data_IF_643916257270
#
_entry.id   IF_643916257270
#
_cell.length_a   1.000
_cell.length_b   1.000
_cell.length_c   1.000
_cell.angle_alpha   90.00
_cell.angle_beta   90.00
_cell.angle_gamma   90.00
#
_symmetry.space_group_name_H-M   'P 1'
#
loop_
_entity.id
_entity.type
_entity.pdbx_description
1 polymer ?
#
# COMPACT_ATOMS: atom_id res chain seq x y z
N UNK A 1 -1.27 1.91 -3.45
CA UNK A 1 -1.64 1.61 -2.56
C UNK A 1 -0.95 0.25 -1.80
N UNK A 2 -2.60 -0.89 -1.50
CA UNK A 2 -2.47 -1.92 -1.45
C UNK A 2 -1.17 -2.85 -1.82
N UNK A 3 -0.61 -2.76 -3.46
CA UNK A 3 0.46 -3.12 -3.95
C UNK A 3 1.58 -3.08 -3.33
N UNK A 4 1.75 -2.05 -2.69
CA UNK A 4 2.92 -1.17 -2.46
C UNK A 4 2.99 -1.26 -0.47
N UNK A 5 2.18 -1.50 -0.11
CA UNK A 5 1.55 -2.10 1.20
C UNK A 5 2.35 -3.43 1.34
N UNK A 6 1.29 -4.55 0.57
CA UNK A 6 1.90 -5.85 0.32
C UNK A 6 2.95 -6.03 0.26
N UNK A 7 4.11 -5.20 -0.79
CA UNK A 7 4.91 -5.69 -1.01
C UNK A 7 6.59 -5.48 0.17
N UNK A 8 5.85 -4.80 1.14
CA UNK A 8 6.51 -4.63 2.04
C UNK A 8 6.12 -5.36 3.70
N UNK A 9 4.78 -5.54 3.98
CA UNK A 9 4.50 -6.54 4.45
C UNK A 9 4.46 -7.93 4.42
N UNK A 10 4.49 -8.73 3.41
CA UNK A 10 4.64 -9.52 3.09
C UNK A 10 5.96 -10.75 3.21
N UNK A 11 7.34 -9.52 3.37
CA UNK A 11 8.64 -9.71 3.72
C UNK A 11 8.67 -9.66 5.14
N UNK A 12 7.81 -10.05 5.98
CA UNK A 12 8.08 -9.94 7.29
C UNK A 12 8.24 -11.59 7.82
N UNK A 13 9.06 -11.50 9.20
CA UNK A 13 8.87 -12.49 9.80
C UNK A 13 7.49 -13.69 10.06
N UNK A 14 7.45 -14.82 9.16
CA UNK A 14 6.12 -15.94 9.10
C UNK A 14 6.02 -15.63 7.38
N UNK A 15 6.03 -14.46 6.82
CA UNK A 15 5.73 -14.19 5.61
C UNK A 15 4.00 -14.08 5.78
N UNK A 16 3.48 -13.79 4.29
CA UNK A 16 2.38 -13.75 4.89
C UNK A 16 1.29 -14.44 4.80
N UNK A 17 0.25 -14.38 6.19
CA UNK A 17 -0.43 -14.94 6.91
C UNK A 17 -2.02 -14.83 6.81
N UNK A 18 -2.22 -14.32 5.84
CA UNK A 18 -3.72 -13.65 5.46
C UNK A 18 -4.29 -12.47 6.10
N UNK A 19 -5.34 -12.15 5.95
CA UNK A 19 -6.15 -11.20 6.78
C UNK A 19 -7.43 -11.62 7.09
N UNK A 20 -7.45 -11.05 8.73
CA UNK A 20 -8.61 -11.53 9.35
C UNK A 20 -9.57 -10.35 9.10
N UNK A 21 -9.17 -9.14 8.95
CA UNK A 21 -10.34 -8.05 8.89
C UNK A 21 -9.82 -7.30 8.26
N UNK A 22 -11.19 -5.92 7.52
CA UNK A 22 -10.89 -4.80 6.93
C UNK A 22 -11.48 -3.81 7.44
N UNK A 23 -11.58 -2.45 7.22
CA UNK A 23 -12.52 -1.50 7.46
C UNK A 23 -11.71 -0.17 6.39
N UNK A 24 -13.09 0.20 5.63
CA UNK A 24 -12.73 2.14 5.17
C UNK A 24 -13.05 2.51 5.97
N UNK A 25 -12.01 3.80 6.14
CA UNK A 25 -12.87 4.80 7.07
C UNK A 25 -12.69 6.03 5.92
N UNK A 26 -13.94 6.65 5.73
CA UNK A 26 -13.90 8.05 5.29
C UNK A 26 -14.74 9.03 5.85
N UNK A 27 -14.25 10.86 5.94
CA UNK A 27 -14.85 11.92 6.11
C UNK A 27 -14.35 11.73 7.69
N UNK A 28 -15.35 12.26 8.62
CA UNK A 28 -14.83 12.42 9.98
C UNK A 28 -13.99 11.08 10.86
N UNK A 29 -14.66 10.01 10.36
CA UNK A 29 -14.41 8.80 10.75
C UNK A 29 -13.02 8.36 10.79
N UNK A 30 -12.37 8.75 9.49
CA UNK A 30 -11.09 8.32 9.19
C UNK A 30 -9.87 9.06 9.85
N UNK A 31 -10.17 10.61 10.40
CA UNK A 31 -9.89 11.14 11.86
C UNK A 31 -9.96 10.66 13.19
N UNK A 32 -10.72 10.24 13.63
CA UNK A 32 -11.76 9.77 14.80
C UNK A 32 -10.60 8.82 14.95
N UNK A 33 -10.72 7.99 13.82
CA UNK A 33 -9.62 6.72 14.00
C UNK A 33 -8.16 6.76 14.57
N UNK A 34 -8.01 7.75 13.64
CA UNK A 34 -6.22 8.22 14.28
C UNK A 34 -6.15 8.95 15.30
N UNK A 35 -7.29 10.20 15.98
CA UNK A 35 -6.74 10.65 17.81
C UNK A 35 -7.20 9.14 18.72
N UNK A 36 -8.14 7.97 18.30
CA UNK A 36 -8.28 6.86 19.02
C UNK A 36 -6.85 6.00 18.82
N UNK A 37 -6.19 5.96 17.82
CA UNK A 37 -5.03 5.77 17.90
C UNK A 37 -4.89 4.23 17.11
N UNK A 38 -6.05 3.62 16.35
CA UNK A 38 -6.34 3.25 15.73
C UNK A 38 -5.21 2.71 14.53
N UNK A 39 -4.62 3.81 14.25
CA UNK A 39 -3.06 3.81 13.12
C UNK A 39 -2.11 5.07 14.10
N UNK A 40 -1.19 5.21 13.56
CA UNK A 40 -0.09 6.05 14.59
C UNK A 40 0.07 6.97 13.65
N UNK A 41 -0.50 8.47 13.80
CA UNK A 41 -0.34 9.75 13.55
C UNK A 41 1.12 10.00 13.98
N UNK A 42 2.24 9.35 14.29
CA UNK A 42 3.50 9.88 14.30
C UNK A 42 4.27 8.90 12.84
N UNK A 43 3.41 7.95 12.13
CA UNK A 43 4.00 7.38 11.11
C UNK A 43 3.19 8.03 9.99
N UNK A 44 1.70 8.79 10.03
CA UNK A 44 1.22 9.70 8.72
C UNK A 44 2.10 11.21 8.71
N UNK A 45 2.57 11.52 9.80
CA UNK A 45 3.18 12.79 9.52
C UNK A 45 4.60 12.81 9.44
N UNK A 46 5.32 11.40 9.72
CA UNK A 46 6.98 11.11 9.17
C UNK A 46 6.74 10.95 7.40
N UNK A 47 5.68 10.03 6.62
CA UNK A 47 5.15 10.13 5.72
C UNK A 47 5.20 10.93 5.26
N UNK A 48 4.30 12.20 5.53
CA UNK A 48 4.04 13.43 4.86
C UNK A 48 5.60 14.34 4.92
N UNK A 49 6.34 14.03 5.96
CA UNK A 49 7.52 15.02 5.96
C UNK A 49 8.58 14.48 4.15
N UNK A 50 8.40 13.14 4.51
CA UNK A 50 9.64 12.25 3.62
C UNK A 50 9.15 13.02 1.78
N UNK A 51 7.34 13.25 1.72
CA UNK A 51 6.92 14.01 0.08
C UNK A 51 7.91 15.44 0.21
N UNK A 52 8.94 15.28 -0.98
CA UNK A 52 9.23 17.02 -1.32
C UNK A 52 7.60 17.58 -1.85
N UNK A 53 7.05 17.38 -2.48
CA UNK A 53 5.43 17.94 -2.81
C UNK A 53 4.28 17.56 -2.39
N UNK A 54 3.86 18.84 -1.09
CA UNK A 54 2.89 18.67 -0.60
C UNK A 54 2.22 20.04 -0.24
N UNK A 55 0.77 19.84 -0.56
CA UNK A 55 -0.32 20.86 0.17
C UNK A 55 0.73 21.89 1.29
N UNK A 56 0.20 22.97 1.32
CA UNK A 56 0.19 23.93 2.37
C UNK A 56 -0.81 23.53 3.19
N UNK A 57 -0.20 23.78 4.75
CA UNK A 57 -1.19 23.85 6.05
C UNK A 57 -1.74 22.50 6.66
N UNK A 58 -2.84 22.41 6.96
CA UNK A 58 -3.76 21.27 7.65
C UNK A 58 -4.01 20.54 6.75
N UNK A 59 -3.75 19.19 6.38
CA UNK A 59 -3.83 17.96 5.45
C UNK A 59 -4.99 17.26 5.82
N UNK A 60 -5.71 17.52 7.23
CA UNK A 60 -6.85 16.88 7.52
C UNK A 60 -8.18 18.07 7.05
N UNK A 61 -7.82 19.68 6.94
CA UNK A 61 -8.62 20.56 6.26
C UNK A 61 -8.34 20.34 4.52
N UNK A 62 -7.75 20.19 4.31
CA UNK A 62 -7.48 19.74 2.74
C UNK A 62 -7.95 18.61 1.90
N UNK A 63 -7.95 17.73 2.80
CA UNK A 63 -8.63 16.54 2.30
C UNK A 63 -10.30 16.16 2.55
N UNK A 64 -9.95 16.98 3.27
CA UNK A 64 -12.06 17.08 3.86
C UNK A 64 -12.80 17.64 2.33
N UNK A 65 -12.21 19.00 1.81
CA UNK A 65 -12.58 19.31 0.67
C UNK A 65 -12.98 18.84 -0.71
N UNK A 66 -12.54 17.38 -0.94
CA UNK A 66 -12.64 16.97 -2.04
C UNK A 66 -12.99 15.32 -1.97
N UNK A 67 -13.29 14.93 -0.80
CA UNK A 67 -14.22 13.89 -1.00
C UNK A 67 -13.89 12.31 -0.99
N UNK A 68 -12.07 12.35 -1.46
CA UNK A 68 -11.67 11.29 -1.78
C UNK A 68 -10.68 10.84 -0.92
N UNK A 69 -10.22 11.30 0.30
CA UNK A 69 -9.86 10.73 0.87
C UNK A 69 -10.35 9.73 1.64
N UNK A 70 -9.17 8.67 2.31
CA UNK A 70 -10.16 7.60 3.27
C UNK A 70 -8.79 6.73 3.62
N UNK A 71 -9.31 5.92 4.65
CA UNK A 71 -8.26 5.22 4.92
C UNK A 71 -8.83 3.56 5.30
N UNK A 72 -7.84 2.76 4.52
CA UNK A 72 -8.17 0.93 4.73
C UNK A 72 -7.36 0.85 5.97
N UNK A 73 -8.02 0.16 7.27
CA UNK A 73 -8.00 -0.85 8.34
C UNK A 73 -7.58 -1.99 7.81
N UNK A 74 -6.43 -2.72 8.06
CA UNK A 74 -5.94 -3.99 7.88
C UNK A 74 -5.84 -4.73 9.11
N UNK A 75 -6.04 -5.80 9.30
CA UNK A 75 -5.82 -6.98 10.57
C UNK A 75 -5.53 -8.03 9.95
N UNK A 76 -3.76 -8.29 9.80
CA UNK A 76 -3.65 -9.47 9.71
C UNK A 76 -3.64 -10.66 10.49
N UNK A 77 -3.47 -11.91 10.08
CA UNK A 77 -4.34 -12.82 11.50
C UNK A 77 -3.31 -13.04 12.13
N UNK A 78 -1.38 -12.62 11.80
CA UNK A 78 -0.27 -13.37 12.79
C UNK A 78 -0.67 -11.57 13.56
N UNK A 79 -1.80 -10.89 13.94
CA UNK A 79 -1.65 -9.69 14.86
C UNK A 79 -0.90 -8.37 14.21
N UNK A 80 -0.24 -8.44 12.83
CA UNK A 80 0.14 -7.04 12.22
C UNK A 80 -1.26 -6.51 12.00
N UNK A 81 -1.16 -5.16 12.29
CA UNK A 81 -2.16 -4.07 12.35
C UNK A 81 -1.19 -3.36 11.10
N UNK A 82 -2.05 -2.78 9.93
CA UNK A 82 -1.70 -1.96 9.15
C UNK A 82 -2.65 -0.99 8.52
N UNK A 83 -2.11 0.26 7.68
CA UNK A 83 -3.32 0.90 7.25
C UNK A 83 -2.70 1.59 6.18
N UNK A 84 -3.59 1.73 5.16
CA UNK A 84 -3.71 2.17 3.85
C UNK A 84 -4.50 3.76 3.83
N UNK A 85 -3.43 4.87 3.75
CA UNK A 85 -4.12 5.95 3.73
C UNK A 85 -4.32 7.12 2.62
N UNK A 86 -5.54 7.15 1.85
CA UNK A 86 -5.26 8.22 1.10
C UNK A 86 -4.95 9.49 1.28
N UNK A 87 -4.30 10.29 1.03
CA UNK A 87 -4.27 11.64 1.27
C UNK A 87 -4.52 12.58 -0.02
N UNK A 88 -5.32 11.97 -1.10
CA UNK A 88 -5.74 12.68 -2.19
C UNK A 88 -6.24 14.34 -1.66
N UNK A 89 -5.45 15.37 -2.43
CA UNK A 89 -5.40 17.02 -1.91
C UNK A 89 -4.16 17.01 -1.57
N UNK A 90 -3.60 16.45 -0.88
CA UNK A 90 -2.32 16.80 0.10
C UNK A 90 -1.02 16.40 -0.14
N UNK A 91 -1.14 14.98 -0.92
CA UNK A 91 0.36 14.58 -1.41
C UNK A 91 0.49 13.85 -2.43
N UNK A 92 1.23 15.03 -3.47
CA UNK A 92 1.48 14.88 -5.18
C UNK A 92 2.80 14.13 -5.14
N UNK A 93 2.90 13.70 -6.25
CA UNK A 93 4.41 13.39 -7.33
C UNK A 93 3.96 12.85 -8.41
N UNK A 94 4.40 13.77 -9.49
CA UNK A 94 4.29 13.17 -11.10
C UNK A 94 2.82 13.48 -10.89
N UNK A 95 2.46 12.61 -12.05
CA UNK A 95 1.01 12.25 -12.38
C UNK A 95 0.13 11.31 -11.55
N UNK A 96 0.77 10.44 -10.95
CA UNK A 96 0.69 9.26 -9.78
C UNK A 96 0.54 9.40 -8.54
N UNK A 97 0.35 10.59 -7.91
CA UNK A 97 0.76 10.87 -6.40
C UNK A 97 1.84 10.04 -5.66
N UNK A 98 2.24 10.67 -4.41
CA UNK A 98 3.43 10.13 -3.77
C UNK A 98 2.96 9.01 -2.96
N UNK A 99 3.94 7.85 -2.79
CA UNK A 99 3.97 6.88 -2.44
C UNK A 99 4.91 6.32 -0.93
N UNK A 100 4.47 6.64 0.36
CA UNK A 100 5.21 6.31 1.31
C UNK A 100 5.22 5.61 1.84
N UNK A 101 5.63 4.50 2.21
CA UNK A 101 6.23 3.28 3.45
C UNK A 101 6.35 3.97 5.00
N UNK A 102 5.88 3.49 5.88
CA UNK A 102 5.86 3.87 7.32
C UNK A 102 5.69 2.84 7.87
N UNK A 103 6.59 2.09 9.23
CA UNK A 103 6.46 1.22 9.95
C UNK A 103 7.02 1.30 11.33
N UNK A 104 6.85 0.62 12.25
CA UNK A 104 7.60 0.08 13.43
C UNK A 104 8.02 -0.93 13.76
N UNK A 105 9.25 -1.28 13.56
CA UNK A 105 9.89 -2.42 14.03
C UNK A 105 10.02 -2.99 15.29
N UNK A 106 9.77 -4.01 16.09
CA UNK A 106 9.89 -4.51 17.28
C UNK A 106 11.15 -4.80 17.72
N UNK A 107 11.31 -4.01 18.82
CA UNK A 107 12.80 -3.61 19.62
C UNK A 107 13.63 -2.54 18.57
N UNK A 108 13.21 -1.94 17.31
CA UNK A 108 13.42 -0.83 17.84
C UNK A 108 12.67 0.69 18.05
N UNK A 109 13.55 1.98 18.27
CA UNK A 109 12.48 2.81 18.85
C UNK A 109 12.12 3.60 17.80
N UNK A 110 13.00 4.02 17.33
CA UNK A 110 12.45 4.55 16.16
C UNK A 110 11.59 4.09 14.65
N UNK A 111 10.37 5.06 14.44
CA UNK A 111 9.99 4.62 12.93
C UNK A 111 10.89 4.20 11.64
N UNK A 112 10.67 3.60 10.93
CA UNK A 112 10.92 3.18 9.61
C UNK A 112 10.22 3.96 8.32
N UNK A 113 10.71 4.41 7.56
CA UNK A 113 9.99 5.01 6.54
C UNK A 113 10.86 5.29 5.50
N UNK A 114 9.74 5.41 3.83
CA UNK A 114 10.74 4.85 2.85
C UNK A 114 9.92 5.85 1.36
N UNK A 115 10.23 6.62 0.88
CA UNK A 115 9.47 7.31 -0.10
C UNK A 115 9.60 6.25 -1.39
N UNK A 116 8.63 5.56 -2.10
CA UNK A 116 8.85 5.16 -3.46
C UNK A 116 8.85 5.87 -4.99
N UNK A 117 9.83 6.24 -5.24
CA UNK A 117 9.75 7.23 -6.09
C UNK A 117 9.42 6.35 -7.39
N UNK A 118 8.30 6.76 -8.22
CA UNK A 118 8.14 6.25 -9.63
C UNK A 118 8.86 6.74 -10.83
N UNK A 119 9.32 5.96 -12.13
CA UNK A 119 9.77 6.88 -13.25
C UNK A 119 8.48 7.47 -13.71
N UNK A 120 8.49 8.77 -13.19
CA UNK A 120 7.01 9.62 -13.99
C UNK A 120 7.25 10.17 -15.18
N UNK A 121 8.25 9.24 -16.35
CA UNK A 121 8.68 9.56 -17.37
C UNK A 121 9.10 8.70 -18.21
N UNK A 122 8.83 8.58 -19.49
CA UNK A 122 9.49 7.38 -20.67
C UNK A 122 10.86 7.23 -20.09
N UNK A 123 11.11 6.00 -20.02
CA UNK A 123 10.10 4.92 -20.56
C UNK A 123 9.38 4.53 -19.84
N UNK A 124 9.37 4.45 -18.50
CA UNK A 124 8.65 3.70 -17.64
C UNK A 124 8.87 2.45 -17.47
N UNK A 125 9.96 1.99 -17.57
CA UNK A 125 10.87 0.44 -17.07
C UNK A 125 10.08 -0.35 -15.62
N UNK A 126 9.17 -0.05 -15.14
CA UNK A 126 8.47 -0.81 -14.35
C UNK A 126 7.66 -1.59 -15.17
N UNK A 127 6.79 -0.78 -16.23
CA UNK A 127 6.35 -1.42 -16.89
C UNK A 127 7.24 -2.69 -18.12
N UNK A 128 8.37 -2.60 -18.52
CA UNK A 128 8.88 -3.36 -19.32
C UNK A 128 9.65 -4.56 -17.81
N UNK A 129 9.77 -4.10 -17.07
CA UNK A 129 9.59 -5.38 -15.78
C UNK A 129 8.63 -5.92 -15.15
N UNK A 130 7.29 -5.82 -15.82
CA UNK A 130 5.78 -6.27 -15.69
C UNK A 130 5.87 -7.21 -16.81
N UNK A 131 6.49 -7.14 -17.86
CA UNK A 131 6.29 -7.74 -19.08
C UNK A 131 7.53 -8.58 -19.30
N UNK A 132 8.58 -8.54 -18.97
CA UNK A 132 9.78 -9.37 -18.65
C UNK A 132 9.41 -10.47 -17.23
N UNK A 133 8.24 -10.09 -16.26
CA UNK A 133 7.59 -11.38 -15.35
C UNK A 133 7.19 -12.09 -16.27
N UNK A 134 5.75 -11.73 -17.10
CA UNK A 134 4.90 -12.36 -18.05
C UNK A 134 6.15 -13.37 -18.94
N UNK A 135 7.10 -12.98 -19.55
CA UNK A 135 7.88 -13.39 -20.31
C UNK A 135 8.82 -14.40 -19.56
N UNK A 136 8.96 -14.70 -18.51
CA UNK A 136 9.57 -15.77 -17.73
C UNK A 136 8.58 -16.56 -17.55
N UNK A 137 7.49 -16.26 -17.25
CA UNK A 137 6.65 -17.29 -16.85
C UNK A 137 6.41 -17.82 -18.31
N UNK A 138 6.20 -17.42 -19.80
CA UNK A 138 5.97 -17.82 -21.04
C UNK A 138 6.71 -19.37 -20.94
N UNK A 139 8.55 -18.43 -20.83
CA UNK A 139 9.79 -19.13 -21.28
C UNK A 139 9.66 -20.57 -20.26
N UNK A 140 9.40 -20.52 -18.89
CA UNK A 140 9.47 -21.29 -17.59
C UNK A 140 8.55 -22.06 -17.24
N UNK A 141 7.38 -21.80 -17.87
CA UNK A 141 5.86 -22.28 -17.24
C UNK A 141 5.88 -22.12 -15.52
N UNK A 142 6.42 -21.47 -15.18
CA UNK A 142 6.68 -20.56 -13.78
C UNK A 142 6.59 -19.26 -13.17
N UNK A 143 5.22 -18.69 -12.57
CA UNK A 143 5.06 -17.61 -12.44
C UNK A 143 6.17 -17.08 -11.36
N UNK A 144 6.47 -15.92 -11.69
CA UNK A 144 7.69 -15.03 -11.21
C UNK A 144 7.06 -14.75 -9.95
N UNK A 145 5.65 -14.65 -9.22
CA UNK A 145 5.29 -14.57 -7.95
C UNK A 145 4.05 -14.96 -7.75
N UNK A 146 3.78 -15.30 -6.32
CA UNK A 146 2.82 -16.48 -6.31
C UNK A 146 1.49 -15.61 -6.77
N UNK A 147 0.33 -16.62 -6.81
CA UNK A 147 -1.11 -16.13 -7.45
C UNK A 147 -1.59 -15.53 -6.54
N UNK A 148 -1.40 -16.27 -5.26
CA UNK A 148 -1.82 -16.22 -3.70
C UNK A 148 -2.04 -14.38 -3.86
N UNK A 149 -0.85 -14.29 -3.60
CA UNK A 149 -0.45 -12.48 -3.34
C UNK A 149 -1.47 -11.96 -4.26
N UNK A 150 -1.54 -11.97 -5.60
CA UNK A 150 -3.22 -11.12 -6.30
C UNK A 150 -4.05 -11.57 -5.72
N UNK A 151 -4.75 -12.52 -5.67
CA UNK A 151 -5.68 -13.18 -4.94
C UNK A 151 -6.31 -12.42 -3.85
N UNK A 152 -5.26 -12.30 -2.47
CA UNK A 152 -5.31 -11.74 -1.54
C UNK A 152 -5.15 -9.86 -1.52
N UNK A 153 -4.29 -9.64 -2.68
CA UNK A 153 -5.25 -8.21 -2.49
C UNK A 153 -5.86 -7.75 -3.18
N UNK A 154 -6.78 -8.41 -4.15
CA UNK A 154 -7.96 -8.11 -5.07
C UNK A 154 -8.58 -8.32 -4.11
N UNK A 155 -9.27 -9.46 -3.08
CA UNK A 155 -9.91 -9.65 -2.04
C UNK A 155 -10.06 -8.92 -0.74
N UNK A 156 -8.68 -8.33 -0.57
CA UNK A 156 -8.47 -7.07 0.44
C UNK A 156 -9.03 -6.11 -0.11
N UNK A 157 -8.97 -5.81 -1.47
CA UNK A 157 -9.86 -4.54 -1.97
C UNK A 157 -11.41 -4.23 -1.98
N UNK A 158 -11.67 -6.01 -2.28
CA UNK A 158 -13.45 -5.94 -2.67
C UNK A 158 -13.72 -5.77 -1.24
N UNK A 159 -13.42 -6.35 -0.07
CA UNK A 159 -14.12 -5.92 1.15
C UNK A 159 -13.36 -4.78 1.45
N UNK A 160 -12.90 -3.97 1.37
CA UNK A 160 -12.72 -2.61 1.71
C UNK A 160 -13.61 -1.63 1.00
N UNK A 161 -14.05 -2.33 -0.59
CA UNK A 161 -15.10 -1.64 -1.33
C UNK A 161 -16.53 -1.96 -0.25
N UNK A 162 -16.73 -3.45 -0.05
CA UNK A 162 -17.68 -3.98 0.55
C UNK A 162 -18.08 -2.66 2.17
N UNK A 163 -17.26 -2.31 3.14
CA UNK A 163 -16.90 -1.71 3.92
C UNK A 163 -17.32 -0.57 3.80
N UNK A 164 -16.82 -0.17 2.42
CA UNK A 164 -17.13 1.73 2.29
C UNK A 164 -18.50 1.78 1.87
N UNK A 165 -19.00 0.99 0.72
CA UNK A 165 -20.49 0.88 0.72
C UNK A 165 -21.32 0.42 1.71
N UNK A 166 -20.57 -0.85 2.91
CA UNK A 166 -21.81 -0.74 4.05
C UNK A 166 -21.44 0.46 4.87
N UNK A 167 -21.57 1.51 4.69
CA UNK A 167 -20.90 3.32 5.81
C UNK A 167 -19.65 2.57 6.67
N UNK A 168 -18.89 2.27 6.33
CA UNK A 168 -17.60 2.13 7.13
C UNK A 168 -17.26 1.18 7.98
N UNK A 169 -18.32 -0.10 7.94
CA UNK A 169 -18.49 -1.11 8.47
C UNK A 169 -17.20 -2.21 8.43
N UNK A 170 -16.83 -2.15 9.69
CA UNK A 170 -15.86 -3.59 9.49
C UNK A 170 -16.40 -5.02 9.18
N UNK A 171 -15.21 -5.99 7.92
CA UNK A 171 -15.89 -6.70 7.43
C UNK A 171 -14.62 -7.78 8.16
N UNK A 172 -15.34 -8.61 8.35
CA UNK A 172 -14.57 -10.18 8.50
C UNK A 172 -14.48 -10.65 7.27
N UNK A 173 -13.14 -10.91 7.55
CA UNK A 173 -12.81 -12.19 5.99
C UNK A 173 -12.34 -13.31 6.37
N UNK A 174 -12.74 -14.48 6.44
CA UNK A 174 -12.67 -15.59 6.41
C UNK A 174 -11.89 -16.55 5.66
N UNK A 175 -12.74 -15.75 4.09
CA UNK A 175 -12.43 -16.19 2.85
C UNK A 175 -10.63 -16.11 2.30
N UNK A 176 -10.05 -15.24 3.48
CA UNK A 176 -8.47 -13.99 3.09
C UNK A 176 -8.00 -14.65 4.18
N UNK A 177 -8.03 -15.90 4.21
CA UNK A 177 -6.74 -16.85 5.59
C UNK A 177 -5.87 -17.42 4.40
N UNK A 178 -4.77 -16.68 3.69
CA UNK A 178 -4.06 -17.46 2.47
C UNK A 178 -3.02 -17.03 2.89
N UNK A 179 -2.19 -17.94 2.77
CA UNK A 179 -0.75 -17.69 3.27
C UNK A 179 -0.02 -18.18 2.00
N UNK A 180 1.44 -17.28 1.89
CA UNK A 180 1.94 -17.46 0.97
C UNK A 180 3.58 -17.43 1.24
N UNK A 181 4.76 -17.77 0.83
CA UNK A 181 6.09 -17.27 0.80
C UNK A 181 6.19 -16.16 0.19
N UNK A 182 6.57 -15.28 -0.53
CA UNK A 182 6.87 -14.45 -1.37
C UNK A 182 7.93 -14.76 -2.01
N UNK A 183 7.86 -14.47 -3.46
CA UNK A 183 9.70 -14.80 -4.17
C UNK A 183 10.35 -13.28 -4.04
N UNK A 184 11.29 -13.24 -4.47
CA UNK A 184 12.49 -12.70 -5.24
C UNK A 184 12.28 -11.61 -6.40
N UNK A 185 11.06 -11.37 -6.88
CA UNK A 185 11.35 -10.75 -8.61
C UNK A 185 12.19 -9.48 -8.43
N UNK A 186 12.66 -8.91 -9.07
CA UNK A 186 13.56 -7.57 -9.17
C UNK A 186 12.81 -6.43 -9.31
N UNK A 187 13.31 -5.71 -8.53
CA UNK A 187 12.50 -4.18 -9.49
C UNK A 187 13.20 -3.37 -10.90
N UNK A 188 12.29 -2.70 -11.03
CA UNK A 188 13.29 -2.05 -12.43
C UNK A 188 14.75 -1.53 -12.02
N UNK A 189 15.96 -1.92 -12.78
CA UNK A 189 16.95 -0.92 -12.53
C UNK A 189 16.93 0.23 -12.91
N UNK A 190 17.71 1.78 -12.48
CA UNK A 190 17.93 2.34 -13.01
C UNK A 190 19.70 2.71 -13.75
N UNK A 191 19.75 3.37 -14.84
CA UNK A 191 18.20 3.40 -15.31
C UNK A 191 17.76 2.70 -16.14
N UNK A 192 16.64 3.42 -16.53
CA UNK A 192 15.67 1.89 -17.96
C UNK A 192 16.47 2.08 -19.04
N UNK A 193 16.74 1.00 -19.75
CA UNK A 193 17.56 0.65 -21.14
C UNK A 193 16.63 2.08 -22.23
N UNK A 194 17.90 2.69 -23.02
CA UNK A 194 17.15 3.46 -23.62
C UNK A 194 16.61 2.54 -24.70
N UNK A 195 15.52 3.25 -25.07
CA UNK A 195 14.63 2.67 -26.52
C UNK A 195 15.95 2.00 -27.56
N UNK A 196 15.54 0.89 -27.65
CA UNK A 196 16.13 0.55 -29.30
C UNK A 196 15.28 1.30 -30.57
N UNK A 197 15.97 2.26 -30.97
CA UNK A 197 15.43 2.83 -32.47
C UNK A 197 15.35 1.49 -33.61
#
# INVERSE_FOLDING_TARGET
MLEMLQCMVERRKGFETGVQAVQCLTGPAMWEAMDRGMFPRELVELGIELVPSKGKGDYRKATAANGQAGVFLIEYRDGLRAAGILLNGFVYEGFSGAFVFCCKVRGQAKPLATHFYLENRRPFGHFAYLVRAIEHMIHTGHPAYPVERTLLTTGVLDAVMTSRFEKNKRIETPYLAIRYTPTDWPHAPEPAPAPHD
#
